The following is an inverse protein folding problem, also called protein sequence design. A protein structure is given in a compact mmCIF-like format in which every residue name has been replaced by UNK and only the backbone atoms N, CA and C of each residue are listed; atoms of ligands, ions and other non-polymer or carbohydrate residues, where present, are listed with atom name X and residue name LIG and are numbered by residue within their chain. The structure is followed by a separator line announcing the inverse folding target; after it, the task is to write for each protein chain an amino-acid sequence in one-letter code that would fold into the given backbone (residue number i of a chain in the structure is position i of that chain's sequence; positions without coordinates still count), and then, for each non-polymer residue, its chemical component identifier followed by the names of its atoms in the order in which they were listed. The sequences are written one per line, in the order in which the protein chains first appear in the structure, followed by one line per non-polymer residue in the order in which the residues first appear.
data_IF_126342615282
#
_entry.id   IF_126342615282
#
_cell.length_a   1.000
_cell.length_b   1.000
_cell.length_c   1.000
_cell.angle_alpha   90.00
_cell.angle_beta   90.00
_cell.angle_gamma   90.00
#
_symmetry.space_group_name_H-M   'P 1'
#
loop_
_entity.id
_entity.type
_entity.pdbx_description
1 polymer ?
#
# COMPACT_ATOMS: atom_id res chain seq x y z
N UNK A 1 -30.60 -7.68 -20.85
CA UNK A 1 -30.33 -6.60 -21.87
C UNK A 1 -29.53 -5.27 -20.57
N UNK A 2 -28.10 -4.74 -20.76
CA UNK A 2 -27.83 -3.86 -20.14
C UNK A 2 -28.90 -2.42 -20.06
N UNK A 3 -28.98 -2.38 -18.73
CA UNK A 3 -30.17 -1.24 -18.41
C UNK A 3 -29.23 0.25 -18.10
N UNK A 4 -29.38 0.87 -19.35
CA UNK A 4 -28.41 2.02 -19.00
C UNK A 4 -29.20 3.34 -19.39
N UNK A 5 -29.19 4.09 -18.59
CA UNK A 5 -29.94 5.25 -18.15
C UNK A 5 -29.60 5.58 -16.86
N UNK A 6 -30.55 6.88 -16.30
CA UNK A 6 -30.16 7.14 -14.89
C UNK A 6 -31.63 6.04 -14.01
N UNK A 7 -32.30 5.91 -14.99
CA UNK A 7 -33.30 4.44 -14.21
C UNK A 7 -33.23 3.05 -14.12
N UNK A 8 -31.56 3.08 -14.58
CA UNK A 8 -31.07 1.88 -14.15
C UNK A 8 -30.06 1.40 -12.96
N UNK A 9 -29.41 2.46 -12.38
CA UNK A 9 -28.64 2.89 -11.24
C UNK A 9 -30.13 2.66 -10.01
N UNK A 10 -31.31 3.45 -9.59
CA UNK A 10 -32.50 2.86 -9.65
C UNK A 10 -33.07 1.52 -9.03
N UNK A 11 -33.01 1.05 -10.23
CA UNK A 11 -33.34 -0.37 -10.43
C UNK A 11 -32.45 -1.30 -9.62
N UNK A 12 -31.04 -1.26 -9.78
CA UNK A 12 -30.00 -1.65 -9.03
C UNK A 12 -29.83 -1.70 -7.93
N UNK A 13 -30.50 -0.28 -7.48
CA UNK A 13 -30.76 -0.39 -6.05
C UNK A 13 -31.59 -0.92 -5.23
N UNK A 14 -33.07 -0.87 -5.94
CA UNK A 14 -34.06 -1.36 -5.61
C UNK A 14 -33.72 -3.23 -5.53
N UNK A 15 -33.90 -3.22 -6.13
CA UNK A 15 -32.80 -4.71 -6.27
C UNK A 15 -31.77 -5.24 -5.28
N UNK A 16 -30.88 -4.13 -4.87
CA UNK A 16 -30.20 -5.07 -4.20
C UNK A 16 -31.05 -4.84 -2.77
N UNK A 17 -31.71 -3.60 -2.12
CA UNK A 17 -32.68 -3.33 -1.32
C UNK A 17 -33.81 -4.47 -0.95
N UNK A 18 -34.25 -5.23 -2.36
CA UNK A 18 -35.36 -6.19 -2.28
C UNK A 18 -34.35 -7.64 -1.56
N UNK A 19 -33.05 -8.27 -2.50
CA UNK A 19 -32.49 -9.15 -2.82
C UNK A 19 -31.69 -9.16 -1.43
N UNK A 20 -31.12 -8.57 -1.07
CA UNK A 20 -29.47 -8.27 -0.47
C UNK A 20 -29.32 -6.80 0.44
N UNK A 21 -30.83 -7.27 1.57
CA UNK A 21 -30.43 -5.76 1.98
C UNK A 21 -29.43 -5.37 3.14
N UNK A 22 -28.60 -6.40 3.72
CA UNK A 22 -27.54 -6.28 4.14
C UNK A 22 -26.36 -5.45 3.94
N UNK A 23 -26.58 -5.55 2.50
CA UNK A 23 -25.48 -4.39 1.97
C UNK A 23 -25.99 -2.98 1.39
N UNK A 24 -27.29 -2.74 1.82
CA UNK A 24 -28.10 -1.67 1.92
C UNK A 24 -28.53 -0.94 3.26
N UNK A 25 -28.03 -1.75 4.48
CA UNK A 25 -28.28 -0.83 5.83
C UNK A 25 -27.04 -0.41 6.44
N UNK A 26 -27.36 0.02 7.11
CA UNK A 26 -26.22 1.13 7.79
C UNK A 26 -25.34 0.21 8.57
N UNK A 27 -24.05 0.33 8.45
CA UNK A 27 -23.09 -0.79 8.87
C UNK A 27 -23.26 -0.65 10.83
N UNK A 28 -22.98 -2.02 11.53
CA UNK A 28 -22.75 -2.34 12.68
C UNK A 28 -21.86 -1.31 13.16
N UNK A 29 -22.09 -1.12 14.34
CA UNK A 29 -20.51 -0.39 15.39
C UNK A 29 -19.20 -1.43 14.86
N UNK A 30 -19.21 -2.57 14.48
CA UNK A 30 -18.36 -3.33 14.67
C UNK A 30 -18.04 -2.97 12.85
N UNK A 31 -18.32 -2.74 11.85
CA UNK A 31 -17.71 -2.90 11.00
C UNK A 31 -17.60 -1.19 10.51
N UNK A 32 -18.12 -0.20 11.44
CA UNK A 32 -17.74 1.20 11.75
C UNK A 32 -16.03 1.21 11.76
N UNK A 33 -15.76 0.24 13.19
CA UNK A 33 -14.30 0.15 13.93
C UNK A 33 -13.71 -0.21 12.37
N UNK A 34 -14.09 -1.01 11.89
CA UNK A 34 -13.32 -2.02 10.86
C UNK A 34 -12.76 -1.00 9.88
N UNK A 35 -13.79 -0.01 9.24
CA UNK A 35 -13.60 0.73 8.39
C UNK A 35 -12.28 1.78 9.11
N UNK A 36 -13.13 2.43 10.07
CA UNK A 36 -11.80 3.57 10.80
C UNK A 36 -10.43 2.67 10.94
N UNK A 37 -10.02 1.43 11.41
CA UNK A 37 -9.16 0.72 11.34
C UNK A 37 -8.08 0.40 9.87
N UNK A 38 -9.35 0.18 9.18
CA UNK A 38 -8.75 0.53 7.27
C UNK A 38 -8.37 1.57 6.63
N UNK A 39 -8.66 2.60 7.03
CA UNK A 39 -8.76 3.87 7.12
C UNK A 39 -6.76 4.54 7.58
N UNK A 40 -6.92 3.77 9.22
CA UNK A 40 -5.59 4.18 9.72
C UNK A 40 -4.41 3.50 8.60
N UNK A 41 -4.57 2.20 8.65
CA UNK A 41 -4.07 1.35 8.63
C UNK A 41 -3.44 1.42 6.92
N UNK A 42 -3.99 1.92 5.87
CA UNK A 42 -3.82 1.71 4.49
C UNK A 42 -3.37 3.26 4.23
N UNK A 43 -3.93 4.36 5.27
CA UNK A 43 -3.27 5.90 5.38
C UNK A 43 -2.36 5.65 5.60
N UNK A 44 -1.57 5.26 6.44
CA UNK A 44 -0.49 5.36 7.12
C UNK A 44 0.67 4.22 6.85
N UNK A 45 0.06 2.80 6.07
CA UNK A 45 0.77 2.53 5.37
C UNK A 45 1.35 2.98 3.76
N UNK A 46 0.13 3.29 3.14
CA UNK A 46 0.71 3.61 1.81
C UNK A 46 1.70 5.10 1.90
N UNK A 47 1.93 5.73 2.95
CA UNK A 47 2.65 6.91 3.28
C UNK A 47 3.99 6.43 3.12
N UNK A 48 4.32 5.15 3.70
CA UNK A 48 5.48 4.68 3.88
C UNK A 48 6.27 3.85 2.61
N UNK A 49 5.68 3.79 1.90
CA UNK A 49 5.58 2.97 0.58
C UNK A 49 7.56 3.13 -0.07
N UNK A 50 8.22 1.60 0.22
CA UNK A 50 9.81 2.35 -0.07
C UNK A 50 9.63 3.05 -1.67
N UNK A 51 9.14 1.94 -2.57
CA UNK A 51 8.59 2.76 -4.21
C UNK A 51 8.43 4.10 -4.00
N UNK A 52 7.68 4.33 -3.35
CA UNK A 52 6.84 5.89 -3.48
C UNK A 52 7.83 7.13 -2.66
N UNK A 53 8.47 6.55 -1.76
CA UNK A 53 9.82 7.35 -1.15
C UNK A 53 10.85 7.98 -2.18
N UNK A 54 11.37 6.45 -2.67
CA UNK A 54 12.17 6.50 -3.74
C UNK A 54 12.10 7.71 -5.25
N UNK A 55 10.87 7.64 -5.47
CA UNK A 55 10.18 8.36 -6.43
C UNK A 55 10.90 10.06 -5.85
N UNK A 56 10.02 10.66 -4.26
CA UNK A 56 10.29 11.78 -4.16
C UNK A 56 11.57 12.07 -4.16
N UNK A 57 12.30 11.51 -3.46
CA UNK A 57 13.97 11.74 -3.86
C UNK A 57 14.88 11.31 -4.64
N UNK A 58 14.21 11.19 -5.86
CA UNK A 58 14.56 11.51 -7.59
C UNK A 58 13.95 12.58 -8.20
N UNK A 59 12.96 13.07 -7.67
CA UNK A 59 12.05 14.56 -8.40
C UNK A 59 13.16 15.54 -8.88
N UNK A 60 13.43 15.99 -10.03
CA UNK A 60 14.08 17.05 -9.87
C UNK A 60 13.75 18.58 -9.34
N UNK A 61 12.83 19.18 -8.85
CA UNK A 61 12.60 20.05 -8.24
C UNK A 61 10.87 19.75 -7.50
N UNK A 62 11.13 20.62 -5.94
CA UNK A 62 9.79 20.72 -5.15
C UNK A 62 8.85 21.21 -5.86
N UNK A 63 8.50 21.99 -6.90
CA UNK A 63 7.57 22.51 -7.89
C UNK A 63 6.76 20.73 -8.54
N UNK A 64 7.95 20.62 -9.20
CA UNK A 64 7.25 19.07 -9.76
C UNK A 64 6.99 17.85 -8.95
N UNK A 65 7.82 18.18 -7.81
CA UNK A 65 6.92 16.77 -6.79
C UNK A 65 5.79 17.39 -6.29
N UNK A 66 5.48 18.49 -5.75
CA UNK A 66 4.28 19.02 -4.80
C UNK A 66 3.04 18.56 -6.27
N UNK A 67 3.11 19.20 -7.63
CA UNK A 67 2.31 18.87 -8.41
C UNK A 67 2.09 17.41 -9.10
N UNK A 68 3.18 16.18 -8.98
CA UNK A 68 2.69 15.06 -9.45
C UNK A 68 2.04 14.59 -7.83
N UNK A 69 2.11 14.89 -6.77
CA UNK A 69 1.53 14.03 -5.43
C UNK A 69 0.18 15.13 -5.42
N UNK A 70 -0.19 16.44 -5.83
CA UNK A 70 -1.65 16.71 -5.70
C UNK A 70 -2.55 15.93 -6.76
N UNK A 71 -1.53 15.80 -8.24
CA UNK A 71 -2.67 14.80 -9.21
C UNK A 71 -2.76 13.22 -8.18
N UNK A 72 -1.44 12.86 -8.02
CA UNK A 72 -1.59 11.50 -7.14
C UNK A 72 -2.63 11.40 -6.03
N UNK A 73 -3.23 12.60 -5.20
CA UNK A 73 -3.86 12.57 -3.86
C UNK A 73 -5.42 12.54 -4.90
N UNK A 74 -5.75 13.23 -5.71
CA UNK A 74 -7.22 12.97 -6.40
C UNK A 74 -7.53 11.97 -7.43
N UNK A 75 -6.43 11.46 -7.85
CA UNK A 75 -6.55 10.05 -8.78
C UNK A 75 -7.28 8.81 -8.12
N UNK A 76 -7.05 8.07 -7.03
CA UNK A 76 -7.90 7.78 -6.82
C UNK A 76 -8.92 7.21 -6.31
N UNK A 77 -9.78 8.54 -5.91
CA UNK A 77 -10.89 8.83 -6.43
C UNK A 77 -11.72 8.32 -7.53
N UNK A 78 -10.87 9.21 -8.47
CA UNK A 78 -11.92 9.16 -9.62
C UNK A 78 -12.04 7.50 -9.95
N UNK A 79 -10.70 6.37 -10.22
CA UNK A 79 -10.42 5.38 -10.64
C UNK A 79 -11.14 4.38 -9.56
N UNK A 80 -11.22 4.92 -7.84
CA UNK A 80 -11.43 4.06 -7.26
C UNK A 80 -13.65 4.26 -7.74
N UNK A 81 -14.22 5.07 -7.68
CA UNK A 81 -15.18 5.44 -8.53
C UNK A 81 -15.44 4.72 -9.77
N UNK A 82 -14.91 4.51 -10.54
CA UNK A 82 -15.19 3.69 -11.50
C UNK A 82 -15.40 1.97 -11.15
N UNK A 83 -14.22 1.49 -10.54
CA UNK A 83 -14.11 0.00 -10.42
C UNK A 83 -15.40 -0.33 -8.97
N UNK A 84 -15.99 0.69 -8.02
CA UNK A 84 -17.25 0.66 -7.27
C UNK A 84 -18.20 0.67 -8.20
N UNK A 85 -18.86 1.55 -8.90
CA UNK A 85 -19.59 1.51 -9.76
C UNK A 85 -19.82 0.42 -10.33
N UNK A 86 -19.09 -0.45 -11.21
CA UNK A 86 -18.50 -1.58 -12.22
C UNK A 86 -19.18 -2.73 -11.00
N UNK A 87 -18.50 -3.05 -9.93
CA UNK A 87 -18.81 -3.72 -8.66
C UNK A 87 -20.35 -3.39 -8.68
N UNK A 88 -20.80 -2.61 -8.36
CA UNK A 88 -22.35 -2.38 -8.02
C UNK A 88 -22.65 -3.33 -9.12
N UNK A 89 -22.90 -2.84 -10.62
CA UNK A 89 -23.58 -3.41 -11.62
C UNK A 89 -23.39 -5.19 -11.42
N UNK A 90 -22.10 -5.16 -11.17
CA UNK A 90 -21.88 -6.73 -11.12
C UNK A 90 -22.66 -7.87 -9.86
N UNK A 91 -22.76 -7.06 -8.90
CA UNK A 91 -23.79 -7.60 -8.00
C UNK A 91 -25.13 -7.85 -8.38
N UNK A 92 -26.05 -7.53 -9.31
CA UNK A 92 -27.39 -8.09 -9.77
C UNK A 92 -26.73 -9.24 -11.32
N UNK A 93 -26.02 -8.72 -12.10
CA UNK A 93 -25.64 -9.45 -13.12
C UNK A 93 -24.96 -10.73 -12.79
N UNK A 94 -23.85 -10.44 -12.02
CA UNK A 94 -23.46 -12.53 -11.59
C UNK A 94 -24.58 -12.81 -10.32
N UNK A 95 -25.33 -12.15 -10.22
CA UNK A 95 -26.35 -13.09 -9.17
C UNK A 95 -26.62 -14.66 -9.75
N UNK A 96 -26.86 -15.20 -10.80
CA UNK A 96 -27.36 -16.37 -11.46
C UNK A 96 -25.90 -17.10 -11.20
N UNK A 97 -24.76 -16.55 -11.06
CA UNK A 97 -23.52 -17.67 -10.63
C UNK A 97 -22.97 -17.74 -8.77
N UNK A 98 -23.36 -18.94 -8.45
CA UNK A 98 -22.90 -18.86 -6.78
C UNK A 98 -21.51 -19.52 -7.08
N UNK A 99 -20.99 -18.52 -6.14
CA UNK A 99 -19.34 -19.45 -5.73
C UNK A 99 -18.55 -18.49 -5.96
N UNK A 100 -19.01 -17.20 -6.29
CA UNK A 100 -17.77 -16.38 -7.25
C UNK A 100 -16.99 -15.87 -6.21
N UNK A 101 -15.95 -16.30 -6.01
CA UNK A 101 -14.93 -14.65 -5.69
C UNK A 101 -14.91 -13.58 -5.75
N UNK A 102 -14.79 -12.41 -4.87
CA UNK A 102 -14.84 -11.07 -4.98
C UNK A 102 -13.58 -10.56 -5.81
N UNK A 103 -12.65 -11.44 -6.00
CA UNK A 103 -11.36 -11.35 -7.20
C UNK A 103 -11.47 -11.70 -8.69
N UNK A 104 -12.97 -12.56 -8.45
CA UNK A 104 -13.55 -13.26 -9.98
C UNK A 104 -14.14 -12.05 -10.66
N UNK A 105 -15.05 -11.38 -10.23
CA UNK A 105 -15.85 -10.74 -10.15
C UNK A 105 -16.03 -9.80 -11.59
N UNK A 106 -14.54 -9.01 -11.81
CA UNK A 106 -14.31 -8.28 -12.99
C UNK A 106 -13.87 -9.09 -14.32
N UNK A 107 -12.88 -9.94 -13.89
CA UNK A 107 -12.78 -10.85 -14.70
C UNK A 107 -13.92 -11.66 -15.26
N UNK A 108 -15.00 -12.23 -14.64
CA UNK A 108 -15.88 -12.86 -15.28
C UNK A 108 -16.95 -11.78 -16.05
N UNK A 109 -17.13 -10.63 -15.28
CA UNK A 109 -17.81 -9.55 -16.16
C UNK A 109 -17.27 -9.20 -17.80
N UNK A 110 -16.11 -8.76 -17.97
CA UNK A 110 -15.16 -8.62 -18.94
C UNK A 110 -15.49 -10.26 -20.08
N UNK A 111 -15.31 -11.29 -19.39
CA UNK A 111 -15.77 -12.57 -20.21
C UNK A 111 -16.64 -12.17 -20.94
N UNK A 112 -18.16 -12.25 -20.34
CA UNK A 112 -19.66 -12.00 -20.84
C UNK A 112 -19.67 -11.01 -21.42
N UNK A 113 -19.20 -9.50 -21.24
CA UNK A 113 -19.02 -8.27 -22.40
C UNK A 113 -18.81 -9.37 -23.48
N UNK A 114 -17.50 -9.19 -23.68
CA UNK A 114 -16.38 -10.33 -24.75
C UNK A 114 -17.14 -10.79 -25.74
N UNK A 115 -18.38 -11.80 -25.14
CA UNK A 115 -19.57 -12.34 -25.75
C UNK A 115 -20.76 -11.72 -26.57
N UNK A 116 -20.82 -10.58 -26.07
CA UNK A 116 -22.01 -10.14 -26.46
C UNK A 116 -22.01 -9.21 -27.94
N UNK A 117 -20.48 -8.80 -28.36
CA UNK A 117 -20.82 -7.84 -29.25
C UNK A 117 -19.51 -8.05 -30.05
N UNK A 118 -19.17 -7.45 -30.99
CA UNK A 118 -17.27 -7.45 -31.60
C UNK A 118 -17.32 -5.92 -30.85
N UNK A 119 -18.19 -4.91 -30.42
CA UNK A 119 -17.36 -3.74 -30.01
C UNK A 119 -17.18 -3.96 -28.67
N UNK A 120 -17.76 -4.59 -28.04
CA UNK A 120 -17.41 -4.69 -26.70
C UNK A 120 -16.63 -6.31 -26.29
N UNK A 121 -16.18 -7.20 -27.06
CA UNK A 121 -14.64 -7.00 -27.68
C UNK A 121 -13.23 -6.72 -27.45
N UNK A 122 -14.01 -5.82 -28.23
CA UNK A 122 -12.38 -4.66 -28.37
C UNK A 122 -12.06 -4.23 -27.63
N UNK A 123 -13.35 -3.44 -26.90
CA UNK A 123 -13.48 -2.90 -25.31
C UNK A 123 -12.60 -3.51 -24.14
N UNK A 124 -13.16 -4.71 -23.65
CA UNK A 124 -12.54 -5.45 -23.03
C UNK A 124 -11.61 -6.02 -23.24
N UNK A 125 -10.86 -6.05 -24.45
CA UNK A 125 -9.21 -6.26 -24.72
C UNK A 125 -8.42 -4.99 -24.75
N UNK A 126 -9.16 -3.97 -24.82
CA UNK A 126 -8.24 -2.61 -24.34
C UNK A 126 -8.29 -2.50 -22.55
N UNK A 127 -9.49 -3.26 -22.28
CA UNK A 127 -9.65 -3.07 -20.70
C UNK A 127 -8.13 -4.12 -20.36
N UNK A 128 -8.50 -5.16 -20.39
CA UNK A 128 -7.24 -6.12 -20.16
C UNK A 128 -6.42 -5.65 -20.36
N UNK A 129 -5.72 -5.56 -21.44
CA UNK A 129 -4.61 -4.49 -21.81
C UNK A 129 -3.92 -4.01 -20.70
N UNK A 130 -5.22 -2.51 -20.78
CA UNK A 130 -4.68 -1.62 -19.79
C UNK A 130 -4.57 -2.08 -18.84
N UNK A 131 -5.33 -2.91 -17.75
CA UNK A 131 -5.13 -3.32 -16.56
C UNK A 131 -3.80 -4.24 -16.37
N UNK A 132 -3.24 -5.33 -17.44
CA UNK A 132 -2.07 -5.70 -17.64
C UNK A 132 -0.42 -4.58 -17.64
N UNK A 133 -1.01 -3.77 -18.10
CA UNK A 133 0.07 -2.07 -18.28
C UNK A 133 0.28 -1.87 -17.13
N UNK A 134 -0.78 -1.58 -16.19
CA UNK A 134 -0.86 -1.15 -14.35
C UNK A 134 -0.27 -1.68 -13.96
N UNK A 135 -0.55 -3.07 -14.08
CA UNK A 135 0.51 -3.94 -13.23
C UNK A 135 1.71 -4.08 -13.33
N UNK A 136 2.57 -4.12 -14.97
CA UNK A 136 4.02 -4.03 -14.86
C UNK A 136 3.92 -2.75 -14.51
N UNK A 137 3.73 -1.87 -14.71
CA UNK A 137 4.16 -0.51 -13.87
C UNK A 137 4.68 -0.58 -12.59
N UNK A 138 3.86 -1.06 -11.77
CA UNK A 138 3.63 -1.62 -10.45
C UNK A 138 4.75 -2.50 -9.66
N UNK A 139 4.83 -3.74 -11.26
CA UNK A 139 5.79 -4.59 -10.33
C UNK A 139 7.58 -4.16 -10.88
N UNK A 140 7.70 -3.12 -12.05
CA UNK A 140 8.51 -2.65 -12.59
C UNK A 140 9.66 -1.98 -11.25
N UNK A 141 8.52 -0.99 -10.82
CA UNK A 141 8.87 0.00 -9.30
C UNK A 141 8.88 -0.91 -8.17
N UNK A 142 8.41 -1.89 -7.79
CA UNK A 142 8.92 -2.56 -6.62
C UNK A 142 10.09 -3.28 -7.25
N UNK A 143 10.36 -3.97 -7.86
CA UNK A 143 11.48 -4.40 -8.42
C UNK A 143 12.57 -3.94 -8.48
N UNK A 144 12.52 -2.52 -8.93
CA UNK A 144 13.27 -1.73 -8.79
C UNK A 144 13.94 -1.21 -7.51
N UNK A 145 12.78 -0.75 -6.64
CA UNK A 145 13.28 -0.88 -5.27
C UNK A 145 13.74 -1.59 -4.04
N UNK A 146 13.26 -3.19 -4.60
CA UNK A 146 13.43 -4.06 -4.12
C UNK A 146 15.11 -4.71 -4.69
N UNK A 147 15.64 -4.50 -5.63
CA UNK A 147 16.68 -4.74 -6.23
C UNK A 147 18.01 -3.50 -5.42
N UNK A 148 17.65 -2.43 -5.50
CA UNK A 148 18.08 -1.31 -4.49
C UNK A 148 18.56 -1.14 -3.68
N UNK A 149 17.35 -1.86 -2.79
CA UNK A 149 17.56 -2.03 -1.03
C UNK A 149 18.62 -3.49 -0.81
N UNK A 150 18.44 -4.37 -2.05
CA UNK A 150 19.10 -5.29 -1.88
C UNK A 150 20.53 -5.37 -2.18
N UNK A 151 20.95 -4.57 -3.40
CA UNK A 151 22.10 -4.24 -3.68
C UNK A 151 23.03 -3.40 -2.25
N UNK A 152 22.47 -1.94 -2.05
CA UNK A 152 23.09 -0.92 -1.31
C UNK A 152 22.82 -1.38 0.04
N UNK A 153 22.00 -1.81 0.73
CA UNK A 153 21.43 -1.26 2.19
C UNK A 153 21.86 -2.85 2.65
N UNK A 154 21.61 -3.89 1.97
CA UNK A 154 22.35 -5.12 2.35
C UNK A 154 23.49 -5.27 1.65
N UNK A 155 23.78 -5.82 0.78
CA UNK A 155 25.25 -6.71 0.30
C UNK A 155 26.29 -5.41 0.05
N UNK A 156 25.87 -4.11 -0.11
CA UNK A 156 26.58 -2.58 -0.15
C UNK A 156 27.19 -1.89 2.16
N UNK A 157 26.17 -2.51 2.69
CA UNK A 157 26.87 -2.81 4.01
C UNK A 157 27.47 -3.71 4.56
N UNK A 158 27.22 -4.98 4.28
CA UNK A 158 27.62 -5.85 5.08
C UNK A 158 28.28 -6.72 4.50
N UNK A 159 28.31 -7.57 3.24
CA UNK A 159 28.90 -8.59 2.69
C UNK A 159 30.01 -8.44 1.09
N UNK A 160 29.80 -6.84 0.79
CA UNK A 160 30.42 -5.77 -0.81
C UNK A 160 30.68 -4.83 -0.02
N UNK A 161 31.52 -4.20 1.10
CA UNK A 161 31.54 -3.31 1.66
C UNK A 161 32.91 -2.24 0.49
N UNK A 162 33.32 -2.87 -0.70
CA UNK A 162 34.23 -2.84 -1.04
C UNK A 162 33.89 -2.31 -2.58
N UNK A 163 32.78 -3.05 -2.56
CA UNK A 163 33.00 -3.55 -4.49
C UNK A 163 32.57 -2.30 -5.28
N UNK A 164 32.84 -1.82 -6.36
CA UNK A 164 32.31 -1.42 -7.12
C UNK A 164 30.71 -1.89 -7.60
N UNK A 165 29.77 -0.47 -7.66
CA UNK A 165 28.86 -0.40 -7.85
C UNK A 165 28.15 -0.96 -8.80
N UNK A 166 28.67 -1.19 -10.08
CA UNK A 166 28.11 -1.96 -11.07
C UNK A 166 28.50 -3.47 -10.65
N UNK A 167 29.41 -3.87 -9.88
CA UNK A 167 29.21 -5.58 -9.22
C UNK A 167 28.22 -5.29 -8.35
N UNK A 168 27.91 -4.68 -7.15
CA UNK A 168 26.92 -4.44 -6.37
C UNK A 168 25.12 -4.35 -6.92
N UNK A 169 25.38 -3.62 -8.13
CA UNK A 169 23.59 -3.48 -9.02
C UNK A 169 23.68 -5.20 -9.88
N UNK A 170 24.59 -5.28 -10.06
CA UNK A 170 24.67 -7.04 -11.12
C UNK A 170 24.14 -7.66 -10.39
N UNK A 171 24.30 -8.47 -8.96
CA UNK A 171 24.42 -9.46 -7.90
C UNK A 171 22.72 -8.69 -7.20
N UNK A 172 22.84 -7.86 -7.16
CA UNK A 172 21.19 -7.32 -6.37
C UNK A 172 20.25 -7.42 -7.83
N UNK A 173 20.24 -7.08 -9.15
CA UNK A 173 19.76 -7.82 -10.06
C UNK A 173 19.80 -8.90 -10.03
N UNK A 174 20.62 -9.92 -10.18
CA UNK A 174 20.17 -11.40 -10.53
C UNK A 174 19.80 -11.93 -8.98
N UNK A 175 19.91 -11.28 -8.04
CA UNK A 175 18.94 -11.67 -6.53
C UNK A 175 17.65 -11.41 -7.00
N UNK A 176 17.32 -10.36 -7.36
CA UNK A 176 16.09 -9.79 -7.18
C UNK A 176 15.06 -10.67 -8.13
N UNK A 177 15.89 -11.53 -9.79
CA UNK A 177 15.36 -12.27 -10.26
C UNK A 177 15.21 -13.89 -9.88
N UNK A 178 16.06 -13.97 -8.89
CA UNK A 178 16.01 -15.08 -8.09
C UNK A 178 14.68 -15.01 -7.50
N UNK A 179 14.43 -14.47 -6.26
CA UNK A 179 13.81 -13.95 -5.38
C UNK A 179 11.57 -13.71 -6.19
N UNK A 180 12.11 -13.24 -7.30
CA UNK A 180 10.74 -13.29 -8.25
C UNK A 180 10.64 -14.63 -9.10
N UNK A 181 11.52 -15.19 -9.21
CA UNK A 181 11.08 -16.82 -9.06
C UNK A 181 10.35 -17.58 -7.98
N UNK A 182 11.04 -17.45 -6.86
CA UNK A 182 10.28 -17.77 -6.15
C UNK A 182 8.85 -17.06 -5.61
N UNK A 183 8.83 -16.27 -5.34
CA UNK A 183 7.45 -15.51 -5.46
C UNK A 183 6.38 -16.08 -6.63
N UNK A 184 6.72 -16.14 -7.59
CA UNK A 184 6.31 -16.88 -9.17
C UNK A 184 5.75 -18.08 -8.76
N UNK A 185 6.36 -18.73 -7.82
CA UNK A 185 5.92 -20.05 -7.71
C UNK A 185 5.22 -19.99 -6.92
N UNK A 186 5.23 -19.17 -5.32
CA UNK A 186 4.47 -19.16 -4.54
C UNK A 186 3.20 -18.74 -4.96
N UNK A 187 3.06 -17.98 -6.13
CA UNK A 187 1.99 -17.11 -6.30
C UNK A 187 0.83 -18.12 -7.33
N UNK A 188 0.77 -19.50 -7.37
CA UNK A 188 0.46 -20.50 -8.10
C UNK A 188 -0.86 -20.88 -7.38
N UNK A 189 -0.56 -20.53 -6.17
CA UNK A 189 -1.08 -20.95 -4.61
C UNK A 189 -1.52 -20.24 -3.94
N UNK A 190 -2.35 -19.37 -4.23
CA UNK A 190 -2.76 -18.46 -3.20
C UNK A 190 -3.80 -19.05 -2.17
N UNK A 191 -3.32 -18.52 -1.20
CA UNK A 191 -3.74 -18.40 0.34
C UNK A 191 -5.02 -17.78 1.08
N UNK A 192 -4.77 -16.51 -0.16
CA UNK A 192 -5.29 -15.50 0.49
C UNK A 192 -6.12 -14.76 -0.66
N UNK A 193 -6.98 -13.54 -0.53
CA UNK A 193 -7.48 -13.16 -1.57
C UNK A 193 -6.75 -11.85 -1.58
N UNK A 194 -7.04 -11.17 -2.96
CA UNK A 194 -6.03 -9.99 -3.28
C UNK A 194 -6.30 -9.04 -2.10
N UNK A 195 -8.04 -9.04 -2.11
CA UNK A 195 -7.71 -7.61 -0.54
C UNK A 195 -7.11 -8.25 1.18
N UNK A 196 -7.21 -9.73 1.40
CA UNK A 196 -6.36 -10.10 2.43
C UNK A 196 -4.93 -10.28 2.29
N UNK A 197 -4.18 -10.28 1.24
CA UNK A 197 -2.90 -9.67 0.77
C UNK A 197 -2.30 -8.44 1.02
N UNK A 198 -3.58 -7.49 0.18
CA UNK A 198 -3.45 -6.08 0.93
C UNK A 198 -2.93 -5.48 2.30
N UNK A 199 -4.25 -6.07 2.79
CA UNK A 199 -4.37 -6.12 4.52
C UNK A 199 -3.05 -6.84 5.23
N UNK A 200 -2.26 -7.83 4.98
CA UNK A 200 -1.19 -8.30 5.25
C UNK A 200 0.00 -7.68 5.11
N UNK A 201 0.17 -7.07 3.95
CA UNK A 201 0.79 -6.30 3.28
C UNK A 201 0.89 -4.88 4.04
N UNK A 202 0.22 -4.38 4.65
CA UNK A 202 -0.01 -2.82 5.43
C UNK A 202 0.01 -3.11 6.78
N UNK A 203 -0.25 -4.24 7.18
CA UNK A 203 0.12 -4.47 8.72
C UNK A 203 1.32 -4.57 8.94
N UNK A 204 2.24 -5.02 8.00
CA UNK A 204 3.31 -5.09 7.95
C UNK A 204 4.28 -3.17 8.49
N UNK A 205 3.62 -3.13 7.11
CA UNK A 205 4.51 -1.82 6.76
C UNK A 205 3.81 -0.57 7.61
N UNK A 206 2.53 -0.62 8.18
CA UNK A 206 2.35 0.28 8.86
C UNK A 206 3.41 0.51 9.98
N UNK A 207 4.07 -0.11 10.64
CA UNK A 207 4.88 -0.28 11.87
C UNK A 207 6.38 0.25 11.49
N UNK A 208 6.21 0.35 10.74
CA UNK A 208 7.42 1.57 9.86
C UNK A 208 7.62 3.30 9.97
N UNK A 209 5.74 3.40 9.85
CA UNK A 209 5.09 4.79 10.02
C UNK A 209 6.03 5.55 11.24
N UNK A 210 5.40 5.09 12.59
CA UNK A 210 5.59 5.96 13.33
C UNK A 210 7.65 5.91 13.59
N UNK A 211 8.54 5.12 13.43
CA UNK A 211 9.90 5.55 12.64
C UNK A 211 9.90 6.97 12.38
N UNK A 212 9.25 6.91 11.09
CA UNK A 212 8.85 8.65 10.22
C UNK A 212 8.56 9.85 11.01
N UNK A 213 7.49 9.50 11.55
CA UNK A 213 6.73 10.40 12.12
C UNK A 213 6.98 11.19 13.31
N UNK A 214 7.63 10.21 14.10
CA UNK A 214 8.18 10.74 15.37
C UNK A 214 9.61 10.75 14.94
N UNK A 215 10.81 10.15 14.14
CA UNK A 215 12.00 10.48 14.05
C UNK A 215 12.04 12.53 13.41
N UNK A 216 10.82 13.00 12.62
CA UNK A 216 11.15 14.03 12.45
C UNK A 216 10.24 14.95 13.41
N UNK A 217 9.05 14.64 14.28
CA UNK A 217 8.50 15.39 15.16
C UNK A 217 8.94 15.55 16.10
N UNK A 218 9.52 14.27 16.81
CA UNK A 218 9.88 13.93 18.16
C UNK A 218 11.50 14.10 18.59
N UNK A 219 11.96 15.41 19.09
CA UNK A 219 13.73 15.40 19.51
C UNK A 219 14.20 13.94 20.48
N UNK A 220 13.51 13.81 20.43
CA UNK A 220 13.49 12.62 22.04
C UNK A 220 13.11 11.10 21.71
N UNK A 221 13.20 10.34 20.14
CA UNK A 221 13.03 9.49 19.79
C UNK A 221 14.61 8.97 19.54
N UNK A 222 14.76 7.96 20.60
CA UNK A 222 16.29 6.96 20.31
C UNK A 222 16.32 6.16 19.49
N UNK A 223 17.23 5.37 18.87
CA UNK A 223 17.28 4.39 18.12
C UNK A 223 16.77 3.08 18.39
N UNK A 224 17.35 3.33 20.15
CA UNK A 224 16.84 1.63 21.02
C UNK A 224 15.40 1.66 20.55
N UNK A 225 14.76 2.60 21.08
CA UNK A 225 13.47 3.09 21.37
C UNK A 225 12.68 2.82 19.98
N UNK A 226 12.82 3.26 18.89
CA UNK A 226 12.40 3.39 17.99
C UNK A 226 12.58 1.92 17.08
N UNK A 227 13.72 0.73 17.40
CA UNK A 227 13.98 -0.46 17.04
C UNK A 227 13.04 -1.41 17.77
N UNK A 228 13.05 -0.94 19.19
CA UNK A 228 12.42 -1.92 20.17
C UNK A 228 10.52 -1.86 19.57
N UNK A 229 10.09 -0.99 19.53
CA UNK A 229 8.51 -0.29 19.26
C UNK A 229 8.28 -1.03 17.72
N UNK A 230 9.39 -0.85 16.52
CA UNK A 230 9.42 -1.63 15.14
C UNK A 230 9.17 -2.96 15.45
N UNK A 231 10.43 -3.85 16.43
CA UNK A 231 10.13 -4.69 16.18
C UNK A 231 9.05 -5.42 16.95
N UNK A 232 8.70 -5.11 18.12
CA UNK A 232 7.67 -5.69 18.85
C UNK A 232 6.21 -5.50 18.25
N UNK A 233 5.87 -4.22 17.48
CA UNK A 233 4.94 -4.16 16.95
C UNK A 233 4.84 -4.47 15.39
N UNK A 234 5.82 -5.03 14.83
CA UNK A 234 6.09 -6.36 13.70
C UNK A 234 5.22 -7.68 14.22
N UNK A 235 6.06 -8.06 15.44
CA UNK A 235 5.67 -9.52 15.74
C UNK A 235 4.67 -9.72 16.10
N UNK A 236 3.87 -8.45 16.93
CA UNK A 236 2.32 -8.88 17.74
C UNK A 236 1.70 -8.82 16.36
N UNK A 237 2.07 -7.43 15.57
CA UNK A 237 1.19 -7.73 14.17
C UNK A 237 1.15 -8.95 13.68
N UNK A 238 2.15 -9.55 13.37
CA UNK A 238 2.24 -10.77 12.33
C UNK A 238 1.68 -12.00 13.31
N UNK A 239 1.71 -12.24 14.37
CA UNK A 239 1.47 -12.97 15.51
C UNK A 239 -0.09 -13.30 15.31
N UNK A 240 -0.69 -11.93 15.66
CA UNK A 240 -1.70 -11.96 15.31
C UNK A 240 -2.93 -12.29 14.51
N UNK A 241 -2.31 -11.67 13.12
CA UNK A 241 -2.77 -12.20 11.65
C UNK A 241 -2.66 -13.20 11.22
N UNK A 242 -1.35 -14.10 11.93
CA UNK A 242 -0.94 -15.69 11.61
C UNK A 242 -1.75 -16.98 12.25
N UNK A 243 -2.12 -16.19 13.22
CA UNK A 243 -3.08 -16.93 14.87
C UNK A 243 -4.58 -16.91 14.06
N UNK A 244 -4.79 -16.19 12.99
CA UNK A 244 -6.47 -16.16 12.75
C UNK A 244 -7.13 -14.95 13.54
N UNK A 245 -6.22 -13.71 14.61
CA UNK A 245 -7.10 -13.15 14.45
C UNK A 245 -6.48 -11.88 13.87
N UNK A 246 -6.92 -11.56 13.00
CA UNK A 246 -6.52 -10.51 11.73
C UNK A 246 -7.54 -9.06 11.93
N UNK A 247 -8.49 -9.42 12.77
CA UNK A 247 -9.61 -8.63 13.20
C UNK A 247 -10.04 -8.64 14.73
N UNK A 248 -9.45 -8.03 15.89
CA UNK A 248 -9.60 -7.84 17.27
C UNK A 248 -10.42 -6.98 17.23
N UNK A 249 -12.18 -7.55 17.69
CA UNK A 249 -13.02 -6.50 17.77
C UNK A 249 -13.28 -5.57 16.74
N UNK A 250 -12.80 -5.94 15.72
CA UNK A 250 -12.94 -4.83 14.14
C UNK A 250 -11.78 -3.84 14.37
N UNK A 251 -10.72 -4.15 15.07
CA UNK A 251 -9.32 -2.89 14.79
C UNK A 251 -8.58 -4.60 14.09
N UNK A 252 -8.08 -3.77 12.74
CA UNK A 252 -6.96 -4.85 12.16
C UNK A 252 -5.54 -5.02 12.99
N UNK A 253 -4.90 -6.05 13.06
CA UNK A 253 -3.53 -6.75 13.97
C UNK A 253 -2.82 -5.40 13.73
N UNK A 254 -2.66 -4.59 12.17
CA UNK A 254 -1.49 -3.82 11.70
C UNK A 254 -1.82 -2.83 12.96
N UNK A 255 -3.02 -2.28 13.27
CA UNK A 255 -3.70 -0.91 14.04
C UNK A 255 -3.10 -1.24 15.44
N UNK A 256 -2.92 -2.48 16.26
CA UNK A 256 -2.98 -2.97 17.82
C UNK A 256 -1.46 -2.92 17.58
N UNK A 257 -0.43 -3.23 16.67
CA UNK A 257 0.80 -3.53 16.75
C UNK A 257 1.47 -1.80 16.38
N UNK A 258 1.08 -1.19 15.75
CA UNK A 258 0.93 0.24 15.65
C UNK A 258 1.03 0.98 16.99
N UNK A 259 -0.16 1.14 17.74
CA UNK A 259 -0.13 1.64 19.14
C UNK A 259 1.07 1.16 20.31
N UNK A 260 1.13 -0.27 20.26
CA UNK A 260 2.41 -0.73 20.77
C UNK A 260 3.06 -0.69 20.73
N UNK A 261 3.98 0.29 18.98
CA UNK A 261 4.68 -0.02 18.56
C UNK A 261 5.16 1.18 19.15
N UNK A 262 4.24 2.49 18.88
CA UNK A 262 4.20 4.04 19.84
C UNK A 262 4.93 4.29 21.35
N UNK A 263 3.72 3.41 21.89
CA UNK A 263 4.05 3.06 23.35
C UNK A 263 5.35 2.70 23.71
N UNK A 264 5.72 1.48 22.83
CA UNK A 264 7.26 1.79 23.22
C UNK A 264 8.59 2.53 22.48
N UNK A 265 8.28 3.12 21.66
CA UNK A 265 8.73 4.43 21.18
C UNK A 265 8.78 5.43 22.01
N UNK A 266 7.95 5.50 23.27
CA UNK A 266 7.81 6.94 24.13
C UNK A 266 8.56 5.98 25.84
N UNK A 267 8.09 4.52 25.53
CA UNK A 267 8.40 4.55 27.02
C UNK A 267 10.23 3.91 27.12
N UNK A 268 10.72 3.17 25.80
CA UNK A 268 12.37 3.34 25.49
C UNK A 268 13.35 4.02 25.46
N UNK A 269 12.57 5.42 24.52
CA UNK A 269 13.45 7.06 24.39
C UNK A 269 13.46 7.55 25.75
N UNK A 270 14.37 6.95 26.90
CA UNK A 270 14.20 8.09 28.20
C UNK A 270 14.25 9.80 27.68
N UNK A 271 13.82 10.00 28.45
CA UNK A 271 13.81 11.39 28.82
C UNK A 271 15.72 11.92 28.73
N UNK A 272 16.35 11.93 27.54
CA UNK A 272 17.48 12.48 27.51
C UNK A 272 17.61 14.08 27.10
N UNK A 273 18.19 14.28 28.10
CA UNK A 273 19.08 15.81 28.37
C UNK A 273 19.94 15.65 27.51
N UNK A 274 20.16 16.09 26.53
CA UNK A 274 21.11 17.37 25.63
C UNK A 274 20.54 17.42 24.31
N UNK A 275 21.19 19.16 24.39
CA UNK A 275 20.19 19.07 22.86
C UNK A 275 21.51 19.21 21.60
N UNK A 276 22.09 18.06 21.48
CA UNK A 276 23.39 18.23 20.29
C UNK A 276 23.03 18.24 19.09
N UNK A 277 21.89 16.63 19.36
CA UNK A 277 21.61 16.36 17.97
C UNK A 277 20.31 17.37 17.13
N UNK A 278 19.73 17.81 17.87
CA UNK A 278 19.08 19.05 17.08
C UNK A 278 19.78 20.44 16.85
N UNK A 279 20.77 20.70 17.09
CA UNK A 279 22.31 21.90 16.79
C UNK A 279 22.78 21.17 15.75
N UNK A 280 23.19 19.79 14.94
CA UNK A 280 23.54 19.18 14.05
C UNK A 280 22.84 19.00 12.77
N UNK A 281 21.48 19.20 12.74
CA UNK A 281 20.14 19.05 12.05
C UNK A 281 19.76 20.37 11.61
N UNK A 282 19.76 21.64 12.52
CA UNK A 282 19.55 22.90 11.88
C UNK A 282 21.12 23.40 11.28
N UNK A 283 22.07 23.17 12.13
CA UNK A 283 23.51 23.51 11.62
C UNK A 283 23.55 23.22 9.88
N UNK A 284 23.25 21.98 9.69
CA UNK A 284 22.99 21.11 8.26
C UNK A 284 22.37 22.07 7.26
N UNK A 285 20.52 22.66 7.75
CA UNK A 285 19.81 23.09 6.91
C UNK A 285 20.51 24.57 6.78
N UNK A 286 20.64 24.98 7.90
CA UNK A 286 21.76 26.52 7.74
C UNK A 286 22.34 26.56 6.60
N UNK A 287 23.74 25.85 6.84
CA UNK A 287 24.73 25.25 5.54
C UNK A 287 24.26 25.50 4.07
N UNK A 288 22.84 24.45 4.31
CA UNK A 288 22.20 24.55 2.96
C UNK A 288 21.75 25.40 2.14
N UNK A 289 21.02 25.92 3.41
CA UNK A 289 20.48 27.71 2.65
C UNK A 289 21.66 28.21 2.41
N UNK A 290 22.92 28.58 3.29
CA UNK A 290 24.02 29.64 2.91
C UNK A 290 24.52 29.52 1.38
N UNK A 291 24.61 27.98 1.27
CA UNK A 291 24.91 27.74 0.09
C UNK A 291 24.40 27.64 -1.39
N UNK A 292 22.79 27.78 -1.12
CA UNK A 292 21.92 28.16 -2.02
C UNK A 292 21.88 29.63 -2.99
N UNK A 293 22.58 30.56 -1.99
CA UNK A 293 22.49 31.86 -1.65
C UNK A 293 23.59 32.35 -2.38
N UNK A 294 24.97 31.88 -2.61
CA UNK A 294 26.02 32.36 -3.42
C UNK A 294 26.21 31.41 -4.51
N UNK A 295 25.78 30.91 -5.21
CA UNK A 295 25.42 30.20 -6.31
C UNK A 295 23.96 31.23 -7.37
N UNK A 296 24.12 32.61 -7.07
CA UNK A 296 23.85 32.97 -8.67
C UNK A 296 24.65 33.96 -8.97
#
# INVERSE_FOLDING_TARGET
AFVTGPESMTRISEWIIANQPSKAAVPEGGAIRTWISTIILIGFGAAVYPQAIQRIFAARSSGALRRSLSLMAFMPLITMLAVFLVGIMGIQQLSHLDGLTPDQVMPVLLREWAQQSTWMYVMTLLVVTGVLAAVMSTADSVLLSLSSILAKDILGKTWLKEAPEAVLTRIGKRLSWAIMGVLMFTALTPRLSLWGLIELKMEILVQTAPLFVLGILCPRLNARGALTGLLAGTVVASILTLAGYGKLWGWHAGVIGLALNVILCFVFSPQAASPAVARSVVLGQKIQTKASYHVK
#
